data_IF_767118016976
#
_entry.id   IF_767118016976
#
_cell.length_a   1.000
_cell.length_b   1.000
_cell.length_c   1.000
_cell.angle_alpha   90.00
_cell.angle_beta   90.00
_cell.angle_gamma   90.00
#
_symmetry.space_group_name_H-M   'P 1'
#
loop_
_entity.id
_entity.type
_entity.pdbx_description
1 polymer ?
#
# COMPACT_ATOMS: atom_id res chain seq x y z
N UNK A 1 -10.12 1.43 20.60
CA UNK A 1 -8.57 1.09 20.77
C UNK A 1 -7.67 1.38 19.63
N UNK A 2 -7.74 -0.09 18.66
CA UNK A 2 -6.85 -0.22 17.92
C UNK A 2 -6.63 1.13 17.06
N UNK A 3 -7.33 2.36 16.26
CA UNK A 3 -6.83 3.17 16.03
C UNK A 3 -5.71 4.05 16.51
N UNK A 4 -5.78 4.33 18.29
CA UNK A 4 -5.14 5.06 18.91
C UNK A 4 -4.15 4.98 19.53
N UNK A 5 -4.18 3.47 19.30
CA UNK A 5 -2.81 2.44 19.90
C UNK A 5 -1.46 2.53 18.62
N UNK A 6 -2.56 2.62 17.20
CA UNK A 6 -1.26 2.77 16.29
C UNK A 6 -1.23 4.01 16.30
N UNK A 7 -1.82 5.26 16.47
CA UNK A 7 -1.28 6.63 16.01
C UNK A 7 -0.12 6.73 17.25
N UNK A 8 -0.50 6.03 18.64
CA UNK A 8 0.56 6.53 19.51
C UNK A 8 1.88 5.66 19.26
N UNK A 9 1.85 4.24 18.72
CA UNK A 9 2.96 3.62 18.30
C UNK A 9 3.58 4.30 17.15
N UNK A 10 2.79 5.02 16.06
CA UNK A 10 3.32 5.77 15.34
C UNK A 10 4.47 6.99 16.04
N UNK A 11 3.53 7.77 16.71
CA UNK A 11 3.83 9.04 17.15
C UNK A 11 5.35 8.95 17.99
N UNK A 12 5.28 7.79 18.87
CA UNK A 12 6.53 7.15 19.70
C UNK A 12 7.51 6.82 18.42
N UNK A 13 7.24 5.99 17.63
CA UNK A 13 8.59 6.13 16.91
C UNK A 13 9.48 6.62 15.89
N UNK A 14 8.40 8.22 15.41
CA UNK A 14 8.88 9.29 14.81
C UNK A 14 9.13 9.93 15.92
N UNK A 15 9.11 10.14 17.30
CA UNK A 15 10.10 10.65 18.49
C UNK A 15 11.38 10.38 18.43
N UNK A 16 11.40 9.09 18.52
CA UNK A 16 12.45 8.21 18.48
C UNK A 16 13.45 8.11 17.79
N UNK A 17 12.84 8.76 16.51
CA UNK A 17 14.40 8.79 15.45
C UNK A 17 15.23 9.94 15.91
N UNK A 18 14.91 11.12 16.66
CA UNK A 18 15.58 11.70 17.43
C UNK A 18 17.12 11.46 17.93
N UNK A 19 16.82 10.82 19.39
CA UNK A 19 17.76 10.06 20.33
C UNK A 19 18.41 9.16 18.74
N UNK A 20 17.89 8.63 18.35
CA UNK A 20 19.04 7.83 17.05
C UNK A 20 19.69 8.28 16.18
N UNK A 21 19.18 9.73 15.85
CA UNK A 21 20.05 10.73 15.10
C UNK A 21 20.78 11.05 15.87
N UNK A 22 20.80 11.44 17.26
CA UNK A 22 21.75 12.13 18.04
C UNK A 22 22.36 11.20 18.32
N UNK A 23 22.25 9.61 18.70
CA UNK A 23 23.45 8.45 18.67
C UNK A 23 24.26 7.91 17.22
N UNK A 24 23.44 8.61 16.50
CA UNK A 24 23.99 7.37 14.86
C UNK A 24 23.93 6.20 14.96
N UNK A 25 23.50 5.38 15.77
CA UNK A 25 23.33 3.94 16.33
C UNK A 25 22.30 3.56 15.15
N UNK A 26 22.87 2.51 14.56
CA UNK A 26 21.92 1.73 13.91
C UNK A 26 20.76 1.19 14.44
N UNK A 27 21.10 0.73 15.67
CA UNK A 27 20.34 -0.59 16.74
C UNK A 27 19.08 1.03 16.65
N UNK A 28 19.54 1.75 17.04
CA UNK A 28 18.41 3.05 17.52
C UNK A 28 17.07 3.22 16.34
N UNK A 29 18.03 3.38 15.04
CA UNK A 29 17.27 3.68 14.31
C UNK A 29 16.21 2.62 13.90
N UNK A 30 16.61 1.05 13.80
CA UNK A 30 16.13 0.22 13.90
C UNK A 30 14.58 -0.25 14.84
N UNK A 31 14.99 0.11 16.02
CA UNK A 31 13.99 0.21 16.66
C UNK A 31 12.69 0.99 16.59
N UNK A 32 13.29 2.08 16.32
CA UNK A 32 12.46 3.54 15.86
C UNK A 32 11.44 2.94 14.73
N UNK A 33 12.29 2.13 13.50
CA UNK A 33 11.57 1.94 12.62
C UNK A 33 10.99 0.99 12.80
N UNK A 34 11.27 0.08 13.65
CA UNK A 34 10.06 -1.32 14.25
C UNK A 34 8.80 -0.54 15.17
N UNK A 35 8.79 0.68 15.95
CA UNK A 35 7.65 0.79 16.23
C UNK A 35 7.15 1.31 15.29
N UNK A 36 7.25 2.03 14.71
CA UNK A 36 6.90 2.70 13.38
C UNK A 36 6.12 1.91 12.68
N UNK A 37 6.74 0.33 12.06
CA UNK A 37 5.73 -0.56 11.68
C UNK A 37 4.54 -0.83 12.67
N UNK A 38 5.24 -1.17 14.20
CA UNK A 38 4.19 -2.11 14.29
C UNK A 38 2.87 -0.40 14.54
N UNK A 39 2.82 0.27 14.58
CA UNK A 39 1.93 1.27 14.40
C UNK A 39 1.31 1.33 12.97
N UNK A 40 1.89 1.45 12.24
CA UNK A 40 1.34 1.38 10.43
C UNK A 40 0.45 -0.28 10.70
N UNK A 41 1.09 -1.28 10.94
CA UNK A 41 0.07 -2.03 10.91
C UNK A 41 -1.09 -2.39 11.53
N UNK A 42 -1.33 -2.10 12.90
CA UNK A 42 -2.17 -1.54 13.66
C UNK A 42 -3.98 -0.90 13.08
N UNK A 43 -2.66 0.31 12.35
CA UNK A 43 -3.50 1.03 11.73
C UNK A 43 -4.37 0.96 10.68
N UNK A 44 -3.57 -0.15 9.93
CA UNK A 44 -4.12 -0.67 8.82
C UNK A 44 -5.41 -1.69 8.90
N UNK A 45 -4.91 -2.52 9.91
CA UNK A 45 -6.39 -3.40 10.62
C UNK A 45 -6.86 -2.80 11.34
N UNK A 46 -6.54 -1.64 11.77
CA UNK A 46 -8.46 -1.41 12.56
C UNK A 46 -9.41 -0.57 11.47
N UNK A 47 -8.17 0.72 10.88
CA UNK A 47 -8.82 1.75 10.28
C UNK A 47 -9.58 1.33 8.91
N UNK A 48 -8.90 0.45 8.31
CA UNK A 48 -9.56 0.18 6.69
C UNK A 48 -11.71 -0.84 6.84
N UNK A 49 -11.13 -1.41 8.02
CA UNK A 49 -12.46 -2.20 8.71
C UNK A 49 -13.60 -1.06 9.50
N UNK A 50 -13.40 -0.46 9.86
CA UNK A 50 -13.48 0.70 10.66
C UNK A 50 -14.45 1.09 9.83
N UNK A 51 -13.87 2.07 8.56
CA UNK A 51 -13.98 3.35 7.47
C UNK A 51 -14.80 2.43 6.66
N UNK A 52 -15.03 0.86 6.11
CA UNK A 52 -15.60 0.25 5.75
C UNK A 52 -17.22 0.03 6.37
N UNK A 53 -17.22 -0.33 7.51
CA UNK A 53 -18.78 -0.89 8.57
C UNK A 53 -18.81 0.83 8.73
N UNK A 54 -18.51 1.77 9.10
CA UNK A 54 -18.67 2.88 9.37
C UNK A 54 -20.03 3.43 8.29
N UNK A 55 -21.61 2.85 8.40
CA UNK A 55 -22.25 3.62 7.78
C UNK A 55 -23.23 1.99 6.97
N UNK A 56 -24.34 3.02 5.74
CA UNK A 56 -25.00 1.45 5.21
C UNK A 56 -23.66 0.69 4.57
N UNK A 57 -24.30 -0.99 4.40
CA UNK A 57 -23.68 -2.19 4.22
C UNK A 57 -23.04 -1.84 2.69
N UNK A 58 -24.17 -1.16 1.62
CA UNK A 58 -24.21 -1.48 0.56
C UNK A 58 -23.49 0.03 -0.77
N UNK A 59 -22.74 0.69 0.45
CA UNK A 59 -21.85 1.81 0.30
C UNK A 59 -20.38 1.33 0.53
N UNK A 60 -20.46 0.01 1.52
CA UNK A 60 -18.62 0.03 2.77
C UNK A 60 -18.15 0.39 1.74
N UNK A 61 -17.72 -0.60 0.09
CA UNK A 61 -16.87 -0.49 -0.77
C UNK A 61 -16.36 0.71 -1.40
N UNK A 62 -17.47 1.87 -1.66
CA UNK A 62 -17.93 3.37 -1.94
C UNK A 62 -17.04 3.92 -0.61
N UNK A 63 -17.12 3.98 0.48
CA UNK A 63 -16.44 4.61 1.65
C UNK A 63 -15.04 4.53 1.25
N UNK A 64 -15.10 3.36 2.04
CA UNK A 64 -13.67 2.78 1.45
C UNK A 64 -12.52 3.71 0.86
N UNK A 65 -12.87 3.29 -0.72
CA UNK A 65 -12.47 4.16 -1.93
C UNK A 65 -12.06 5.79 -1.60
N UNK A 66 -13.38 6.07 -1.44
CA UNK A 66 -13.32 7.43 -0.81
C UNK A 66 -12.58 8.32 0.13
N UNK A 67 -12.05 7.73 1.33
CA UNK A 67 -11.41 7.58 2.20
C UNK A 67 -9.96 7.26 1.58
N UNK A 68 -9.29 6.35 0.98
CA UNK A 68 -8.27 5.88 0.15
C UNK A 68 -8.24 6.79 -0.76
N UNK A 69 -8.84 7.83 -1.21
CA UNK A 69 -8.80 8.80 -2.15
C UNK A 69 -7.43 9.63 -1.93
N UNK A 70 -7.69 9.89 -0.17
CA UNK A 70 -6.90 10.73 0.19
C UNK A 70 -5.41 10.41 0.76
N UNK A 71 -5.29 8.93 0.80
CA UNK A 71 -4.34 8.38 0.65
C UNK A 71 -3.43 8.41 -0.64
N UNK A 72 -4.51 8.22 -1.58
CA UNK A 72 -3.11 8.44 -3.42
C UNK A 72 -3.08 9.52 -3.06
N UNK A 73 -3.92 11.06 -2.99
CA UNK A 73 -3.28 12.31 -2.81
C UNK A 73 -1.72 12.22 -1.94
N UNK A 74 -1.87 11.83 -0.95
CA UNK A 74 -0.74 11.70 0.38
C UNK A 74 0.36 11.12 -0.36
N UNK A 75 0.27 10.14 -1.34
CA UNK A 75 1.53 9.09 -1.59
C UNK A 75 1.96 9.84 -3.25
N UNK A 76 0.94 10.74 -3.74
CA UNK A 76 1.74 11.94 -4.77
C UNK A 76 2.79 13.02 -4.64
N UNK A 77 1.82 13.38 -3.24
CA UNK A 77 2.36 14.79 -2.88
C UNK A 77 3.57 14.49 -1.87
N UNK A 78 3.15 13.76 -1.22
CA UNK A 78 4.71 13.65 0.14
C UNK A 78 5.46 13.48 -0.54
N UNK A 79 6.15 12.64 -1.67
CA UNK A 79 7.80 12.44 -2.44
C UNK A 79 7.97 14.21 -3.09
N UNK A 80 6.41 14.86 -4.30
CA UNK A 80 7.00 15.90 -4.32
C UNK A 80 7.23 17.00 -3.31
N UNK A 81 6.57 17.08 -2.19
CA UNK A 81 7.15 18.52 -1.14
C UNK A 81 8.18 17.77 -0.42
N UNK A 82 8.08 16.50 0.17
CA UNK A 82 9.10 15.66 0.80
C UNK A 82 10.42 16.00 0.01
N UNK A 83 10.59 15.56 -1.01
CA UNK A 83 11.77 15.90 -2.11
C UNK A 83 12.61 16.96 -2.14
N UNK A 84 11.25 18.05 -1.86
CA UNK A 84 12.06 19.41 -2.18
C UNK A 84 12.66 19.80 -0.55
N UNK A 85 11.96 19.71 0.34
CA UNK A 85 11.82 20.11 1.70
C UNK A 85 13.08 19.11 2.18
N UNK A 86 13.41 17.65 2.49
CA UNK A 86 13.60 17.29 3.11
C UNK A 86 15.05 16.38 2.37
N UNK A 87 14.90 16.26 1.20
CA UNK A 87 16.33 16.06 0.26
C UNK A 87 17.20 16.82 1.02
N UNK A 88 18.51 16.00 1.10
CA UNK A 88 20.13 17.21 1.08
C UNK A 88 20.25 16.22 0.38
N UNK A 89 21.51 16.81 -0.22
CA UNK A 89 22.40 15.82 -1.04
C UNK A 89 23.61 15.18 -0.07
N UNK A 90 23.29 13.69 -0.04
CA UNK A 90 24.17 13.33 0.88
C UNK A 90 25.31 13.33 0.30
N UNK A 91 26.41 13.01 1.27
CA UNK A 91 28.07 13.41 0.89
C UNK A 91 28.04 11.74 1.02
N UNK A 92 28.90 11.82 -0.76
CA UNK A 92 29.33 9.91 -1.49
C UNK A 92 30.59 9.61 -0.34
N UNK A 93 30.24 8.51 -0.39
CA UNK A 93 31.61 7.17 0.40
C UNK A 93 32.97 7.75 -0.19
N UNK A 94 33.10 8.22 -1.79
CA UNK A 94 34.07 8.50 -2.25
C UNK A 94 34.70 10.30 -2.11
N UNK A 95 33.71 10.96 -1.66
CA UNK A 95 33.71 12.24 -0.88
C UNK A 95 34.23 11.99 0.98
N UNK A 96 33.94 11.27 0.84
CA UNK A 96 33.48 11.06 2.61
C UNK A 96 35.06 10.41 3.05
N UNK A 97 35.75 9.34 2.45
CA UNK A 97 36.90 8.67 2.45
C UNK A 97 38.05 10.14 1.89
N UNK A 98 38.02 10.89 1.54
CA UNK A 98 39.27 11.84 1.04
C UNK A 98 39.15 13.07 2.36
N UNK A 99 37.54 12.86 3.39
CA UNK A 99 37.88 13.70 4.46
C UNK A 99 38.54 13.54 5.78
N UNK A 100 38.76 13.87 6.67
CA UNK A 100 39.26 13.90 7.85
C UNK A 100 38.42 12.94 8.61
N UNK A 101 38.77 12.45 9.89
CA UNK A 101 37.94 11.34 10.56
C UNK A 101 37.15 12.58 11.28
N UNK A 102 37.68 14.08 11.72
CA UNK A 102 36.44 14.64 12.71
C UNK A 102 35.75 15.12 11.55
N UNK A 103 35.94 15.22 9.97
CA UNK A 103 35.35 15.82 8.72
C UNK A 103 34.02 14.84 8.78
N UNK A 104 34.37 14.13 8.83
CA UNK A 104 33.68 12.84 8.35
C UNK A 104 32.41 12.45 9.73
N UNK A 105 32.93 12.39 10.82
CA UNK A 105 32.25 12.59 11.78
C UNK A 105 31.16 13.88 12.07
N UNK A 106 31.57 14.96 11.57
CA UNK A 106 30.50 15.91 11.30
C UNK A 106 29.72 16.20 10.09
N UNK A 107 29.83 15.42 9.02
CA UNK A 107 29.41 15.24 7.85
C UNK A 107 28.16 14.43 7.73
N UNK A 108 28.32 12.78 9.04
CA UNK A 108 27.21 11.98 8.48
C UNK A 108 26.79 12.55 10.36
N UNK A 109 27.30 13.65 10.94
CA UNK A 109 26.15 13.84 11.90
C UNK A 109 25.20 15.05 11.25
N UNK A 110 25.65 15.80 10.56
CA UNK A 110 24.86 16.88 9.72
C UNK A 110 23.70 16.12 8.95
N UNK A 111 24.52 14.94 8.43
CA UNK A 111 23.09 14.13 7.41
C UNK A 111 22.50 13.48 8.28
N UNK A 112 22.65 12.82 9.53
CA UNK A 112 21.86 12.39 10.21
C UNK A 112 21.11 13.50 11.03
N UNK A 113 20.96 14.84 11.17
CA UNK A 113 20.21 15.79 11.87
C UNK A 113 19.28 16.20 10.68
N UNK A 114 19.64 16.31 9.89
CA UNK A 114 18.73 16.44 8.68
C UNK A 114 16.93 15.63 9.06
N UNK A 115 17.32 14.43 9.13
CA UNK A 115 15.87 14.26 9.55
C UNK A 115 15.32 14.54 10.79
N UNK A 116 15.44 15.11 11.60
CA UNK A 116 15.11 15.03 13.24
C UNK A 116 13.87 16.32 12.83
N UNK A 117 14.16 17.25 12.24
CA UNK A 117 13.21 18.48 12.11
C UNK A 117 11.70 17.49 11.49
N UNK A 118 12.02 17.02 10.16
CA UNK A 118 10.61 16.44 9.50
C UNK A 118 10.13 15.39 10.17
N UNK A 119 10.65 14.39 11.43
CA UNK A 119 10.25 13.42 11.92
C UNK A 119 9.61 13.98 13.54
N UNK A 120 10.09 14.96 14.01
CA UNK A 120 9.54 15.83 14.95
C UNK A 120 8.42 16.27 14.63
N UNK A 121 8.47 17.03 13.22
CA UNK A 121 6.58 17.42 12.39
C UNK A 121 5.71 16.70 12.56
N UNK A 122 6.24 15.50 11.94
CA UNK A 122 5.48 14.39 11.84
C UNK A 122 4.56 13.71 12.99
N UNK A 123 5.54 13.66 14.22
CA UNK A 123 5.23 13.29 15.37
C UNK A 123 4.07 13.89 16.21
N UNK A 124 4.22 15.49 16.11
CA UNK A 124 3.35 16.18 16.81
C UNK A 124 2.38 16.83 15.86
N UNK A 125 2.25 16.25 14.70
CA UNK A 125 1.04 16.12 13.52
C UNK A 125 0.18 14.98 14.26
N UNK A 126 0.85 13.80 13.92
CA UNK A 126 0.63 12.32 14.70
C UNK A 126 -0.16 12.60 15.66
N UNK A 127 0.76 12.74 16.77
CA UNK A 127 0.06 13.57 18.25
C UNK A 127 -1.42 13.59 18.03
N UNK A 128 -1.28 15.24 17.62
CA UNK A 128 -2.55 16.05 17.30
C UNK A 128 -3.52 15.08 17.42
N UNK A 129 -3.07 14.41 16.13
CA UNK A 129 -4.75 13.54 15.98
C UNK A 129 -4.96 12.07 16.62
N UNK A 130 -3.85 11.74 17.23
CA UNK A 130 -4.27 10.84 17.96
C UNK A 130 -4.88 11.41 19.21
N UNK A 131 -4.78 12.29 19.87
CA UNK A 131 -5.83 13.50 20.71
C UNK A 131 -6.99 13.41 20.09
N UNK A 132 -7.37 13.78 18.92
CA UNK A 132 -8.46 14.12 18.36
C UNK A 132 -9.04 12.85 18.20
N UNK A 133 -8.86 12.03 18.04
CA UNK A 133 -9.61 10.51 17.84
C UNK A 133 -9.94 9.84 19.36
N UNK A 134 -9.26 10.41 20.28
CA UNK A 134 -9.58 9.99 22.01
C UNK A 134 -10.51 10.68 22.59
N UNK A 135 -10.45 11.75 21.77
CA UNK A 135 -11.79 12.83 22.01
C UNK A 135 -13.30 12.80 21.75
N UNK A 136 -12.94 12.16 20.37
CA UNK A 136 -13.84 11.59 18.93
C UNK A 136 -14.50 10.52 19.74
N UNK A 137 -16.22 10.50 20.22
CA UNK A 137 -16.76 9.82 20.72
C UNK A 137 -17.48 8.74 19.27
N UNK A 138 -15.99 7.59 18.84
CA UNK A 138 -16.47 7.08 17.65
C UNK A 138 -17.76 6.11 18.19
N UNK A 139 -18.67 5.68 16.86
CA UNK A 139 -19.86 5.03 17.28
C UNK A 139 -19.21 3.40 17.14
N UNK A 140 -19.61 2.88 18.25
CA UNK A 140 -19.51 1.46 18.25
C UNK A 140 -20.43 0.91 17.30
N UNK A 141 -19.16 -0.41 16.43
CA UNK A 141 -19.58 -0.81 15.44
C UNK A 141 -20.32 -2.13 15.73
N UNK A 142 -21.81 -2.11 16.32
CA UNK A 142 -22.34 -3.59 16.92
C UNK A 142 -22.09 -4.67 15.29
N UNK A 143 -21.08 -5.29 16.17
CA UNK A 143 -21.27 -6.62 14.57
C UNK A 143 -22.57 -7.12 14.84
N UNK A 144 -23.69 -7.29 14.20
CA UNK A 144 -24.75 -8.16 14.19
C UNK A 144 -24.72 -9.29 14.34
N UNK A 145 -24.45 -9.50 15.68
CA UNK A 145 -24.97 -11.06 16.20
C UNK A 145 -25.94 -11.63 15.32
N UNK A 146 -25.53 -12.51 14.12
CA UNK A 146 -26.72 -13.19 13.67
C UNK A 146 -27.40 -14.23 14.83
N UNK A 147 -28.67 -13.63 15.05
CA UNK A 147 -29.06 -14.56 16.32
C UNK A 147 -29.79 -15.86 16.05
N UNK A 148 -29.42 -16.23 14.70
CA UNK A 148 -29.73 -17.63 13.82
C UNK A 148 -28.56 -18.65 13.59
N UNK A 149 -27.54 -18.26 13.76
CA UNK A 149 -26.84 -19.11 13.43
C UNK A 149 -26.09 -19.79 14.89
N UNK A 150 -26.12 -20.77 15.34
CA UNK A 150 -25.40 -21.41 16.12
C UNK A 150 -23.89 -21.03 16.21
N UNK A 151 -23.55 -20.28 16.68
CA UNK A 151 -21.93 -20.00 17.37
C UNK A 151 -21.37 -21.14 16.39
N UNK A 152 -20.52 -21.08 15.59
CA UNK A 152 -19.76 -21.68 15.21
C UNK A 152 -18.36 -21.28 16.24
N UNK A 153 -18.47 -21.07 17.41
CA UNK A 153 -17.78 -21.50 18.65
C UNK A 153 -17.40 -22.86 18.79
N UNK A 154 -16.51 -23.06 17.69
CA UNK A 154 -15.31 -24.06 17.84
C UNK A 154 -14.12 -22.43 17.60
N UNK A 155 -13.64 -22.18 18.37
CA UNK A 155 -12.83 -20.82 18.50
C UNK A 155 -11.18 -21.15 17.62
N UNK A 156 -11.25 -22.24 16.83
CA UNK A 156 -10.62 -22.90 15.94
C UNK A 156 -10.37 -21.52 14.59
N UNK A 157 -9.16 -21.15 14.43
CA UNK A 157 -9.03 -20.40 12.88
C UNK A 157 -9.23 -21.26 11.94
N UNK A 158 -9.03 -22.41 11.63
CA UNK A 158 -9.29 -22.68 10.64
C UNK A 158 -11.29 -23.16 10.21
N UNK A 159 -11.71 -22.31 11.03
CA UNK A 159 -13.36 -21.79 10.53
C UNK A 159 -13.11 -20.89 9.69
N UNK A 160 -12.44 -20.14 9.52
CA UNK A 160 -12.65 -18.66 9.25
C UNK A 160 -11.66 -18.72 7.32
N UNK A 161 -11.47 -19.85 7.30
CA UNK A 161 -10.66 -20.23 6.40
C UNK A 161 -12.09 -20.91 5.09
N UNK A 162 -13.25 -21.25 6.07
CA UNK A 162 -14.42 -21.71 5.33
C UNK A 162 -14.87 -20.63 4.34
N UNK A 163 -14.63 -19.21 4.94
CA UNK A 163 -15.28 -18.27 4.10
C UNK A 163 -14.83 -18.33 2.16
N UNK A 164 -15.20 -18.81 1.56
CA UNK A 164 -14.02 -19.07 0.36
C UNK A 164 -14.27 -17.29 -0.38
N UNK A 165 -14.86 -16.40 -0.09
CA UNK A 165 -14.33 -14.87 -0.87
C UNK A 165 -13.22 -14.38 0.21
N UNK A 166 -13.02 -14.51 1.43
CA UNK A 166 -12.04 -14.23 2.10
C UNK A 166 -10.80 -14.83 1.79
N UNK A 167 -10.81 -15.75 1.44
CA UNK A 167 -9.52 -16.78 0.84
C UNK A 167 -9.41 -16.56 -0.73
N UNK A 168 -10.45 -15.95 -1.16
CA UNK A 168 -9.87 -15.48 -2.34
C UNK A 168 -9.25 -14.36 -2.37
N UNK A 169 -9.94 -13.26 -1.34
CA UNK A 169 -9.51 -11.46 -1.41
C UNK A 169 -7.97 -11.89 -0.80
N UNK A 170 -7.95 -12.67 0.37
CA UNK A 170 -6.40 -12.94 0.67
C UNK A 170 -5.30 -12.98 -0.24
N UNK A 171 -5.31 -13.82 -1.01
CA UNK A 171 -4.85 -14.01 -2.28
C UNK A 171 -4.63 -13.33 -3.21
N UNK A 172 -5.61 -12.48 -3.58
CA UNK A 172 -5.89 -11.64 -4.48
C UNK A 172 -4.99 -10.08 -4.18
N UNK A 173 -5.00 -10.49 -2.61
CA UNK A 173 -4.69 -9.13 -2.12
C UNK A 173 -2.88 -9.20 -2.18
N UNK A 174 -2.41 -10.48 -2.19
CA UNK A 174 -1.07 -10.90 -1.70
C UNK A 174 -0.44 -10.90 -3.19
N UNK A 175 -1.24 -11.17 -4.15
CA UNK A 175 -0.83 -10.84 -5.50
C UNK A 175 -1.32 -9.31 -6.13
N UNK A 176 -2.28 -8.78 -5.68
CA UNK A 176 -2.42 -7.26 -5.98
C UNK A 176 -0.69 -6.57 -5.52
N UNK A 177 -0.52 -6.34 -3.91
CA UNK A 177 0.39 -6.04 -3.35
C UNK A 177 1.90 -6.53 -4.12
N UNK A 178 2.15 -7.55 -4.51
CA UNK A 178 3.12 -8.04 -5.17
C UNK A 178 3.47 -7.67 -6.37
N UNK A 179 2.29 -6.93 -7.29
CA UNK A 179 2.24 -6.77 -8.57
C UNK A 179 2.50 -4.92 -8.61
N UNK A 180 2.09 -4.60 -7.34
CA UNK A 180 2.19 -2.82 -7.31
C UNK A 180 3.45 -2.57 -6.79
N UNK A 181 3.81 -3.59 -5.75
CA UNK A 181 5.84 -3.47 -6.09
C UNK A 181 6.79 -3.48 -7.11
N UNK A 182 6.07 -4.29 -7.07
CA UNK A 182 7.20 -4.52 -8.63
C UNK A 182 6.69 -3.18 -9.46
N UNK A 183 5.65 -3.08 -10.16
CA UNK A 183 5.71 -1.86 -11.30
C UNK A 183 6.17 -0.50 -10.63
N UNK A 184 5.91 -0.38 -9.36
CA UNK A 184 6.73 0.95 -8.80
C UNK A 184 7.86 1.06 -8.32
N UNK A 185 8.65 -0.20 -7.89
CA UNK A 185 10.22 0.14 -7.52
C UNK A 185 11.02 -0.29 -8.47
N UNK A 186 10.69 -1.15 -9.49
CA UNK A 186 10.79 -1.26 -11.24
C UNK A 186 10.58 -0.22 -12.03
N UNK A 187 10.04 0.74 -12.10
CA UNK A 187 9.55 1.80 -13.32
C UNK A 187 10.61 2.84 -13.57
N UNK A 188 11.71 3.06 -12.62
CA UNK A 188 12.91 3.95 -13.21
C UNK A 188 13.65 3.26 -14.09
N UNK A 189 13.99 1.98 -13.41
CA UNK A 189 14.73 0.99 -14.63
C UNK A 189 14.08 0.48 -15.88
N UNK A 190 12.94 0.13 -15.99
CA UNK A 190 12.29 0.13 -16.88
C UNK A 190 12.14 1.09 -17.70
N UNK A 191 11.89 2.32 -17.51
CA UNK A 191 12.14 3.18 -18.02
C UNK A 191 13.11 3.87 -18.65
N UNK A 192 14.02 3.72 -17.89
CA UNK A 192 15.60 4.03 -18.52
C UNK A 192 15.76 3.10 -19.72
N UNK A 193 15.37 1.50 -19.55
CA UNK A 193 15.83 0.40 -20.61
C UNK A 193 14.62 0.50 -21.88
N UNK A 194 13.45 0.23 -21.54
CA UNK A 194 12.38 0.64 -22.86
C UNK A 194 12.17 1.72 -23.71
N UNK A 195 12.77 2.87 -22.65
CA UNK A 195 12.69 4.11 -23.17
C UNK A 195 13.71 4.73 -24.07
N UNK A 196 14.90 4.19 -22.94
CA UNK A 196 16.24 5.14 -23.45
C UNK A 196 16.64 6.49 -22.64
N UNK A 197 15.43 7.11 -21.91
CA UNK A 197 15.55 7.98 -21.35
C UNK A 197 16.27 8.29 -19.71
N UNK A 198 16.58 9.44 -19.36
CA UNK A 198 17.95 9.47 -18.48
C UNK A 198 16.97 9.31 -17.07
N UNK A 199 17.89 8.74 -16.39
CA UNK A 199 17.02 8.55 -14.88
C UNK A 199 16.61 9.16 -13.88
N UNK A 200 17.13 10.81 -14.29
CA UNK A 200 16.30 11.70 -13.75
C UNK A 200 14.68 12.24 -14.52
N UNK A 201 14.96 12.29 -15.57
CA UNK A 201 13.27 12.18 -16.33
C UNK A 201 12.72 10.93 -15.55
N UNK A 202 13.25 9.87 -15.93
CA UNK A 202 12.54 8.40 -15.55
C UNK A 202 11.93 8.86 -13.91
N UNK A 203 12.42 9.60 -12.85
CA UNK A 203 12.21 9.51 -11.74
C UNK A 203 11.38 10.77 -11.76
N UNK A 204 11.24 11.58 -12.92
CA UNK A 204 10.29 12.58 -12.87
C UNK A 204 8.82 11.91 -13.61
N UNK A 205 8.94 10.97 -14.16
CA UNK A 205 7.82 10.12 -14.61
C UNK A 205 7.06 8.90 -13.54
N UNK A 206 8.46 8.85 -12.72
CA UNK A 206 7.60 7.88 -11.39
C UNK A 206 7.45 8.56 -10.59
N UNK A 207 7.76 10.18 -9.79
CA UNK A 207 6.89 10.70 -8.80
C UNK A 207 5.61 11.40 -9.68
N UNK A 208 5.64 12.26 -10.63
CA UNK A 208 4.54 12.65 -10.83
C UNK A 208 3.81 12.04 -12.13
N UNK A 209 4.36 11.24 -12.99
CA UNK A 209 3.33 10.62 -14.03
C UNK A 209 2.79 9.74 -12.91
N UNK A 210 3.32 8.46 -12.78
CA UNK A 210 2.69 7.56 -11.57
C UNK A 210 1.84 7.52 -10.65
N UNK A 211 2.23 8.53 -10.10
CA UNK A 211 2.03 9.05 -8.67
C UNK A 211 0.25 9.80 -8.59
N UNK A 212 0.51 11.05 -9.83
CA UNK A 212 -0.47 11.94 -10.29
C UNK A 212 -1.64 10.66 -11.31
N UNK A 213 -1.27 9.50 -11.99
CA UNK A 213 -2.29 8.50 -12.63
C UNK A 213 -2.77 7.28 -11.72
N UNK A 214 -2.03 7.11 -10.44
CA UNK A 214 -2.74 6.37 -9.25
C UNK A 214 -3.16 7.56 -8.60
N UNK A 215 -3.65 8.65 -8.48
CA UNK A 215 -4.08 9.61 -7.40
C UNK A 215 -5.95 9.89 -8.36
N UNK A 216 -5.24 9.79 -9.81
CA UNK A 216 -6.79 10.64 -10.66
C UNK A 216 -7.34 9.41 -11.11
N UNK A 217 -6.57 7.98 -11.00
CA UNK A 217 -7.26 6.81 -11.26
C UNK A 217 -8.65 6.49 -10.05
N UNK A 218 -7.38 6.54 -8.67
CA UNK A 218 -8.75 6.23 -7.83
C UNK A 218 -9.87 7.40 -7.43
N UNK A 219 -9.83 8.56 -7.30
CA UNK A 219 -10.61 9.34 -7.67
C UNK A 219 -11.89 8.99 -8.69
N UNK A 220 -11.48 8.74 -10.10
CA UNK A 220 -11.91 8.54 -11.21
C UNK A 220 -13.01 7.27 -11.13
N UNK A 221 -12.07 6.07 -10.31
CA UNK A 221 -12.75 4.56 -10.19
C UNK A 221 -13.63 5.06 -9.13
N UNK A 222 -13.15 5.42 -7.64
CA UNK A 222 -13.94 5.70 -6.72
C UNK A 222 -15.56 6.31 -7.60
N UNK A 223 -15.61 7.38 -8.30
CA UNK A 223 -16.76 7.98 -8.98
C UNK A 223 -17.42 7.22 -9.82
N UNK A 224 -16.86 5.80 -10.64
CA UNK A 224 -17.43 5.61 -11.21
C UNK A 224 -18.11 3.84 -10.41
N UNK A 225 -17.51 3.94 -9.10
CA UNK A 225 -18.64 3.07 -8.42
C UNK A 225 -19.52 3.74 -8.18
N UNK A 226 -20.25 4.67 -8.07
CA UNK A 226 -21.54 5.33 -7.79
C UNK A 226 -22.71 4.78 -9.39
N UNK A 227 -21.75 4.53 -10.47
CA UNK A 227 -22.14 3.68 -11.84
C UNK A 227 -22.38 2.37 -11.88
N UNK A 228 -21.27 1.52 -11.34
CA UNK A 228 -20.82 0.03 -11.59
C UNK A 228 -20.83 -0.16 -10.30
N UNK A 229 -21.05 -2.21 -10.40
CA UNK A 229 -20.66 -2.31 -8.95
C UNK A 229 -19.68 -2.73 -9.05
N UNK A 230 -18.85 -2.44 -7.17
CA UNK A 230 -17.36 -2.41 -7.34
C UNK A 230 -16.36 -3.90 -7.88
N UNK A 231 -17.61 -5.38 -7.97
CA UNK A 231 -16.48 -6.29 -8.53
C UNK A 231 -16.36 -6.11 -9.87
N UNK A 232 -17.62 -5.71 -10.85
CA UNK A 232 -17.54 -5.95 -11.74
C UNK A 232 -16.28 -4.61 -12.78
N UNK A 233 -16.33 -3.45 -11.73
CA UNK A 233 -14.98 -2.38 -12.06
C UNK A 233 -13.81 -2.91 -11.39
N UNK A 234 -13.64 -3.59 -10.51
CA UNK A 234 -12.32 -4.45 -9.86
C UNK A 234 -11.69 -5.45 -11.42
N UNK A 235 -12.73 -6.33 -11.92
CA UNK A 235 -12.65 -7.04 -12.98
C UNK A 235 -12.12 -6.31 -13.96
N UNK A 236 -12.80 -5.04 -14.58
CA UNK A 236 -12.70 -4.52 -15.37
C UNK A 236 -11.07 -3.53 -15.56
N UNK A 237 -10.89 -3.18 -14.35
CA UNK A 237 -9.44 -2.53 -13.71
C UNK A 237 -8.43 -3.90 -14.58
N UNK A 238 -8.50 -4.83 -13.91
CA UNK A 238 -7.93 -5.80 -13.82
C UNK A 238 -7.65 -6.47 -15.42
N UNK A 239 -8.50 -6.62 -16.16
CA UNK A 239 -8.35 -6.53 -17.53
C UNK A 239 -7.58 -5.80 -18.13
N UNK A 240 -7.92 -4.59 -17.71
CA UNK A 240 -7.08 -3.66 -18.59
C UNK A 240 -5.79 -3.62 -18.43
N UNK A 241 -5.61 -3.86 -16.44
CA UNK A 241 -4.07 -3.99 -16.22
C UNK A 241 -3.31 -5.05 -16.83
N UNK A 242 -4.08 -6.12 -17.03
CA UNK A 242 -3.69 -7.36 -18.02
C UNK A 242 -2.88 -6.92 -19.21
N UNK A 243 -4.19 -6.25 -19.89
CA UNK A 243 -3.54 -6.08 -21.11
C UNK A 243 -2.16 -4.95 -21.37
N UNK A 244 -2.36 -3.79 -20.63
CA UNK A 244 -1.73 -2.87 -20.75
C UNK A 244 -0.15 -3.73 -20.02
N UNK A 245 -0.01 -4.58 -19.19
CA UNK A 245 1.09 -5.72 -18.82
C UNK A 245 1.91 -6.38 -19.99
N UNK A 246 0.75 -6.70 -21.14
CA UNK A 246 1.29 -7.75 -22.39
C UNK A 246 1.98 -6.20 -23.68
N UNK A 247 0.84 -4.83 -23.55
CA UNK A 247 1.77 -3.83 -24.10
C UNK A 247 2.95 -3.78 -23.39
N UNK A 248 3.02 -3.16 -22.22
CA UNK A 248 4.61 -3.41 -21.40
C UNK A 248 6.05 -4.16 -21.97
N UNK A 249 5.79 -5.06 -22.21
CA UNK A 249 6.24 -6.62 -22.50
C UNK A 249 6.97 -6.51 -23.73
N UNK A 250 6.08 -5.44 -24.99
CA UNK A 250 6.13 -5.42 -26.20
C UNK A 250 7.06 -4.42 -26.88
N UNK A 251 6.12 -3.40 -26.34
CA UNK A 251 6.88 -1.80 -27.02
C UNK A 251 7.83 -1.00 -26.16
N UNK A 252 8.19 -0.42 -27.04
CA UNK A 252 9.38 0.53 -26.70
C UNK A 252 9.26 1.98 -26.82
N UNK A 253 9.79 2.39 -26.19
CA UNK A 253 10.20 4.26 -26.05
C UNK A 253 9.01 4.74 -25.16
N UNK A 254 9.02 6.27 -25.42
CA UNK A 254 8.43 6.34 -24.66
C UNK A 254 6.47 6.11 -24.58
N UNK A 255 6.53 5.36 -25.42
CA UNK A 255 4.86 4.87 -24.94
C UNK A 255 4.89 3.41 -24.02
N UNK A 256 5.73 2.82 -23.94
CA UNK A 256 6.64 2.55 -22.88
C UNK A 256 6.18 2.43 -21.25
N UNK A 257 6.50 3.74 -20.90
CA UNK A 257 6.68 4.77 -20.13
C UNK A 257 5.02 5.37 -19.59
N UNK A 258 4.39 5.18 -20.58
CA UNK A 258 3.03 6.15 -20.46
C UNK A 258 2.00 4.85 -20.46
N UNK A 259 2.47 3.21 -20.87
CA UNK A 259 1.47 2.31 -20.84
C UNK A 259 1.96 1.99 -19.11
N UNK A 260 3.18 2.06 -18.53
CA UNK A 260 3.07 1.94 -16.98
C UNK A 260 2.23 2.50 -16.21
N UNK A 261 2.65 3.64 -16.64
CA UNK A 261 1.76 4.78 -16.00
C UNK A 261 0.16 5.14 -16.09
N UNK A 262 -0.08 3.98 -16.88
CA UNK A 262 -1.77 3.52 -17.37
C UNK A 262 -2.00 2.37 -16.24
N UNK A 263 -1.26 1.37 -16.22
CA UNK A 263 -1.55 0.26 -15.50
C UNK A 263 -1.12 1.07 -13.57
N UNK A 264 -0.53 2.24 -13.76
CA UNK A 264 -0.79 2.45 -12.22
C UNK A 264 -1.58 3.54 -12.02
N UNK A 265 -2.46 3.78 -12.79
CA UNK A 265 -4.02 4.01 -12.67
C UNK A 265 -4.85 3.28 -12.35
N UNK A 266 -5.08 2.16 -13.36
CA UNK A 266 -5.89 1.14 -13.00
C UNK A 266 -5.37 0.41 -11.46
N UNK A 267 -4.47 0.42 -11.16
CA UNK A 267 -4.23 -0.14 -9.73
C UNK A 267 -5.06 0.46 -8.69
N UNK A 268 -5.08 1.84 -8.87
CA UNK A 268 -5.76 2.82 -7.82
C UNK A 268 -6.77 2.38 -7.04
N UNK A 269 -7.72 1.80 -7.13
CA UNK A 269 -8.79 0.94 -6.65
C UNK A 269 -8.70 -0.29 -6.24
N UNK A 270 -7.63 -1.07 -6.70
CA UNK A 270 -8.16 -2.60 -6.84
C UNK A 270 -7.54 -2.75 -4.59
N UNK A 271 -6.93 -2.36 -4.35
CA UNK A 271 -6.53 -2.36 -2.89
C UNK A 271 -7.38 -2.12 -1.68
N UNK A 272 -8.06 -0.99 -1.95
CA UNK A 272 -9.91 -0.85 -0.89
C UNK A 272 -10.81 -2.22 -1.43
N UNK A 273 -10.88 -2.26 -3.05
CA UNK A 273 -11.77 -2.98 -3.42
C UNK A 273 -12.05 -4.46 -3.05
N UNK A 274 -10.85 -4.63 -3.30
CA UNK A 274 -10.28 -6.31 -3.22
C UNK A 274 -10.60 -6.76 -1.54
N UNK A 275 -9.75 -5.28 -0.39
CA UNK A 275 -10.18 -5.64 1.05
C UNK A 275 -11.75 -5.62 1.22
N UNK A 276 -12.66 -4.57 1.55
CA UNK A 276 -14.20 -4.43 1.25
C UNK A 276 -14.90 -5.51 0.68
N UNK A 277 -13.93 -6.15 -0.68
CA UNK A 277 -15.62 -7.18 -1.09
C UNK A 277 -14.69 -8.75 -0.12
N UNK A 278 -13.62 -8.88 -0.08
CA UNK A 278 -13.14 -9.60 0.91
C UNK A 278 -13.48 -9.91 2.49
N UNK A 279 -13.92 -8.75 3.01
CA UNK A 279 -14.57 -8.81 4.51
C UNK A 279 -15.87 -8.04 4.32
N UNK A 280 -16.59 -8.41 3.23
CA UNK A 280 -18.02 -8.52 3.18
C UNK A 280 -19.12 -9.85 4.03
N UNK A 281 -19.74 -9.51 4.47
CA UNK A 281 -20.64 -10.11 5.41
C UNK A 281 -20.07 -11.43 6.17
N UNK A 282 -18.85 -10.91 6.75
CA UNK A 282 -18.15 -11.71 7.88
C UNK A 282 -18.61 -11.94 9.00
N UNK A 283 -19.58 -11.19 9.84
CA UNK A 283 -20.17 -10.98 10.97
C UNK A 283 -18.99 -10.67 12.24
N UNK A 284 -18.63 -11.38 13.26
CA UNK A 284 -17.80 -11.68 14.26
C UNK A 284 -16.74 -12.22 13.06
N UNK A 285 -16.39 -12.33 12.50
CA UNK A 285 -14.80 -12.44 11.94
C UNK A 285 -14.26 -11.56 11.30
N UNK A 286 -15.51 -10.32 10.96
CA UNK A 286 -14.26 -9.31 10.13
C UNK A 286 -13.44 -8.45 10.87
N UNK A 287 -12.89 -8.65 11.90
CA UNK A 287 -11.44 -7.72 12.68
C UNK A 287 -10.22 -9.14 12.03
N UNK A 288 -11.05 -10.66 12.67
CA UNK A 288 -9.77 -11.18 12.13
C UNK A 288 -9.26 -11.56 10.48
N UNK A 289 -10.23 -11.56 9.46
CA UNK A 289 -10.59 -11.82 8.67
C UNK A 289 -9.48 -10.52 7.83
N UNK A 290 -9.77 -9.33 8.06
CA UNK A 290 -9.17 -7.85 8.00
C UNK A 290 -7.71 -7.81 8.03
N UNK A 291 -7.23 -8.72 9.12
CA UNK A 291 -6.33 -8.96 9.87
C UNK A 291 -5.38 -9.75 8.75
N UNK A 292 -5.82 -11.05 8.09
CA UNK A 292 -5.40 -11.70 7.21
C UNK A 292 -4.90 -11.23 6.38
N UNK A 293 -6.12 -10.40 5.71
CA UNK A 293 -5.56 -9.42 4.42
C UNK A 293 -4.58 -8.17 4.69
N UNK A 294 -4.41 -7.71 5.41
CA UNK A 294 -3.33 -6.97 5.77
C UNK A 294 -2.09 -7.80 5.82
N UNK A 295 -2.40 -9.06 6.65
CA UNK A 295 -0.77 -10.13 6.80
C UNK A 295 -0.32 -10.36 5.01
N UNK A 296 -1.21 -10.49 3.99
CA UNK A 296 -1.13 -10.22 2.36
C UNK A 296 -0.06 -9.69 2.22
N UNK A 297 -0.03 -8.07 2.55
CA UNK A 297 0.98 -6.95 1.68
C UNK A 297 2.20 -8.13 1.91
N UNK A 298 2.98 -8.95 2.69
CA UNK A 298 3.63 -9.70 2.28
C UNK A 298 4.05 -10.10 1.07
N UNK A 299 3.27 -9.94 -0.06
CA UNK A 299 3.65 -10.13 -1.24
C UNK A 299 4.34 -9.31 -2.11
N UNK A 300 4.07 -8.26 -1.69
CA UNK A 300 4.94 -7.10 -2.05
C UNK A 300 6.73 -7.29 -2.00
N UNK A 301 7.40 -8.08 -0.84
CA UNK A 301 8.84 -8.93 -0.19
C UNK A 301 8.87 -9.72 -1.34
N UNK A 302 7.83 -10.56 -1.64
CA UNK A 302 8.16 -12.13 -2.21
C UNK A 302 7.88 -11.88 -3.98
N UNK A 303 7.41 -10.93 -4.56
CA UNK A 303 7.28 -11.36 -6.17
C UNK A 303 8.26 -10.19 -6.70
N UNK A 304 8.50 -9.22 -6.09
CA UNK A 304 9.74 -8.16 -6.48
C UNK A 304 10.84 -8.97 -6.95
N UNK A 305 11.40 -9.37 -5.69
CA UNK A 305 12.68 -10.66 -6.22
C UNK A 305 12.57 -11.55 -7.67
N UNK A 306 11.02 -11.99 -7.76
CA UNK A 306 11.16 -12.76 -8.66
C UNK A 306 11.63 -12.06 -9.96
N UNK A 307 10.29 -10.54 -10.14
CA UNK A 307 10.47 -10.02 -11.25
C UNK A 307 12.22 -9.35 -11.35
N UNK A 308 12.55 -9.37 -10.51
CA UNK A 308 14.22 -9.30 -10.31
C UNK A 308 14.96 -10.36 -11.28
N UNK A 309 14.62 -10.91 -10.67
CA UNK A 309 15.55 -12.06 -11.14
C UNK A 309 15.03 -12.97 -12.76
N UNK A 310 13.79 -12.92 -13.00
CA UNK A 310 13.56 -12.84 -14.46
C UNK A 310 14.20 -11.68 -15.23
N UNK A 311 13.99 -10.17 -14.75
CA UNK A 311 14.60 -8.79 -15.35
C UNK A 311 16.32 -9.67 -15.63
N UNK A 312 17.25 -10.12 -14.70
CA UNK A 312 17.98 -10.16 -15.08
C UNK A 312 18.89 -11.05 -15.84
N UNK A 313 18.02 -12.50 -15.98
CA UNK A 313 18.34 -13.66 -16.99
C UNK A 313 17.64 -12.75 -18.28
N UNK A 314 16.43 -11.89 -18.93
CA UNK A 314 16.22 -11.35 -20.31
C UNK A 314 16.04 -10.11 -19.87
N UNK A 315 15.01 -9.40 -19.73
CA UNK A 315 15.18 -7.99 -19.51
C UNK A 315 14.14 -7.53 -18.89
N UNK A 316 14.34 -6.41 -18.30
CA UNK A 316 12.70 -5.75 -17.25
C UNK A 316 11.48 -5.85 -17.93
N UNK A 317 11.51 -5.80 -19.58
CA UNK A 317 9.87 -5.68 -20.26
C UNK A 317 9.42 -6.98 -20.13
N UNK A 318 10.33 -8.61 -19.98
CA UNK A 318 9.53 -9.37 -20.04
C UNK A 318 9.25 -9.60 -18.05
N UNK A 319 10.48 -9.60 -17.63
CA UNK A 319 9.83 -8.79 -16.04
C UNK A 319 8.16 -8.38 -15.67
N UNK A 320 7.74 -7.63 -16.48
CA UNK A 320 5.86 -7.74 -16.34
C UNK A 320 5.07 -9.13 -16.49
N UNK A 321 5.67 -9.59 -16.74
CA UNK A 321 4.79 -10.81 -16.59
C UNK A 321 4.58 -11.62 -15.29
N UNK A 322 5.46 -11.12 -14.61
CA UNK A 322 4.96 -11.40 -12.70
C UNK A 322 3.54 -10.33 -12.62
N UNK A 323 3.64 -9.20 -12.64
CA UNK A 323 2.34 -8.24 -12.56
C UNK A 323 1.26 -8.42 -13.13
N UNK A 324 1.17 -9.42 -14.47
CA UNK A 324 0.49 -9.98 -15.41
C UNK A 324 -0.42 -10.96 -14.30
N UNK A 325 0.55 -11.91 -13.96
CA UNK A 325 0.24 -13.02 -13.65
C UNK A 325 -0.50 -12.65 -12.26
N UNK A 326 -0.20 -11.95 -11.76
CA UNK A 326 -0.84 -10.86 -10.35
C UNK A 326 -1.78 -10.71 -10.76
N UNK A 327 -2.39 -9.45 -11.62
CA UNK A 327 -3.79 -9.03 -11.94
C UNK A 327 -4.56 -10.36 -12.53
N UNK A 328 -4.13 -11.66 -12.89
CA UNK A 328 -5.41 -12.41 -13.55
C UNK A 328 -5.87 -13.09 -12.10
N UNK A 329 -5.19 -13.16 -10.74
CA UNK A 329 -5.49 -13.77 -9.66
C UNK A 329 -6.52 -12.37 -9.26
N UNK A 330 -6.56 -10.88 -9.49
CA UNK A 330 -7.51 -10.04 -8.82
C UNK A 330 -8.28 -9.99 -9.55
N UNK A 331 -8.61 -10.17 -10.74
CA UNK A 331 -9.73 -10.44 -11.72
C UNK A 331 -10.34 -11.73 -10.96
N UNK A 332 -9.89 -12.72 -11.29
CA UNK A 332 -10.53 -14.05 -10.40
C UNK A 332 -11.20 -13.55 -9.09
N UNK A 333 -10.69 -12.98 -8.43
CA UNK A 333 -11.69 -12.07 -7.70
C UNK A 333 -13.05 -11.33 -8.17
N UNK A 334 -12.47 -10.89 -8.53
CA UNK A 334 -13.18 -9.46 -9.11
C UNK A 334 -14.59 -10.19 -10.24
N UNK A 335 -14.51 -11.56 -10.74
CA UNK A 335 -15.01 -12.02 -11.72
C UNK A 335 -16.37 -13.17 -10.83
N UNK A 336 -15.63 -13.60 -10.13
CA UNK A 336 -16.16 -14.88 -9.46
C UNK A 336 -15.60 -15.03 -7.79
N UNK A 337 -14.54 -14.90 -7.46
CA UNK A 337 -14.09 -14.81 -6.10
C UNK A 337 -15.22 -14.56 -4.94
N UNK A 338 -15.21 -12.85 -5.77
CA UNK A 338 -16.26 -11.83 -4.71
C UNK A 338 -17.44 -13.01 -3.89
N UNK A 339 -17.95 -13.72 -4.86
CA UNK A 339 -19.33 -14.17 -4.55
C UNK A 339 -19.38 -15.22 -3.11
N UNK A 340 -20.39 -14.82 -1.94
CA UNK A 340 -20.29 -15.68 -0.66
C UNK A 340 -21.31 -17.04 -1.21
N UNK A 341 -20.20 -17.84 -0.98
CA UNK A 341 -20.55 -19.17 -1.25
C UNK A 341 -21.46 -19.58 0.01
N UNK A 342 -23.15 -19.40 -0.07
CA UNK A 342 -24.15 -20.05 0.80
C UNK A 342 -23.61 -21.58 0.80
N UNK A 343 -23.00 -22.13 1.53
CA UNK A 343 -23.20 -23.45 1.42
C UNK A 343 -24.54 -24.11 2.03
N UNK A 344 -25.14 -24.16 0.96
CA UNK A 344 -26.87 -24.64 1.99
C UNK A 344 -26.67 -25.81 2.43
N UNK A 345 -26.72 -25.84 3.74
CA UNK A 345 -26.67 -27.09 4.81
C UNK A 345 -25.67 -28.42 4.11
#
# INVERSE_FOLDING_TARGET
AGIIIGLVLFAIGSFLFIPAANTQLYEFFLGALFIIACGLTILETAANPYASLLGPKETSTFRLNFAQSFNGLAATLAPIIGGQIILVEGISDEQLSKMTASAQQLALASEASSVKTPYLILGLIITVIAVIFAFLKLPEIVEEEDTDEKKLSDGSVSSIFKHTHLNWAIAAQFFYVGAQVCVFSFFILYATEAAGIDRQTAAWYAGFGVGLAFMVGRFVGTFLMKFYKPSNLLAIYSVVSILLCIVAMTVTGILAVYTVIGIAFFMSIMFPTIFSLGIKDLGSDTKFGSSLIIMSIVGGAILPPIMGYIADVSNIQIGYIVPLLCFVVVFALGAYGHRISKKIN
#
